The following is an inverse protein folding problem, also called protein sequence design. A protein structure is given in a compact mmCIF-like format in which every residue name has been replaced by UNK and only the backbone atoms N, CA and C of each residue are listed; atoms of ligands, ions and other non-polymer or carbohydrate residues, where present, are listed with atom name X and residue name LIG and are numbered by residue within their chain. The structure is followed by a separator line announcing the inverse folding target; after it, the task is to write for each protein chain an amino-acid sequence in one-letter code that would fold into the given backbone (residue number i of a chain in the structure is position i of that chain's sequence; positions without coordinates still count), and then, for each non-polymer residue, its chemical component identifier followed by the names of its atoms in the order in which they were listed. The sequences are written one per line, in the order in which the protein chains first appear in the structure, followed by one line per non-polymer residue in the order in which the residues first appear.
data_IF_755718348656
#
_entry.id   IF_755718348656
#
_cell.length_a   1.000
_cell.length_b   1.000
_cell.length_c   1.000
_cell.angle_alpha   90.00
_cell.angle_beta   90.00
_cell.angle_gamma   90.00
#
_symmetry.space_group_name_H-M   'P 1'
#
loop_
_entity.id
_entity.type
_entity.pdbx_description
1 polymer ?
#
# COMPACT_ATOMS: atom_id res chain seq x y z
N UNK A 1 20.81 -2.65 -12.87
CA UNK A 1 19.69 -3.06 -13.10
C UNK A 1 18.25 -3.42 -12.49
N UNK A 2 18.33 -3.13 -11.17
CA UNK A 2 17.01 -2.69 -10.25
C UNK A 2 16.24 -2.13 -10.37
N UNK A 3 16.62 -0.59 -11.05
CA UNK A 3 15.07 0.23 -11.73
C UNK A 3 14.62 -0.04 -12.88
N UNK A 4 14.87 -0.77 -13.71
CA UNK A 4 14.46 -1.55 -14.64
C UNK A 4 13.30 -2.47 -14.40
N UNK A 5 13.73 -3.53 -13.64
CA UNK A 5 12.80 -4.36 -12.72
C UNK A 5 11.96 -3.62 -12.17
N UNK A 6 11.70 -2.32 -11.20
CA UNK A 6 10.63 -1.96 -10.45
C UNK A 6 9.75 -1.15 -11.66
N UNK A 7 10.35 -0.13 -12.67
CA UNK A 7 9.44 -0.07 -14.03
C UNK A 7 8.77 -1.14 -14.39
N UNK A 8 9.21 -2.29 -14.12
CA UNK A 8 8.55 -3.41 -14.82
C UNK A 8 7.50 -4.20 -14.07
N UNK A 9 7.79 -3.54 -12.73
CA UNK A 9 6.88 -4.02 -11.61
C UNK A 9 5.88 -3.07 -11.47
N UNK A 10 6.16 -1.86 -11.89
CA UNK A 10 4.99 -0.99 -11.95
C UNK A 10 4.01 -1.11 -13.20
N UNK A 11 4.43 -1.46 -14.14
CA UNK A 11 3.55 -2.05 -15.22
C UNK A 11 2.65 -3.06 -15.14
N UNK A 12 3.02 -3.54 -14.58
CA UNK A 12 2.28 -5.60 -14.33
C UNK A 12 1.66 -5.17 -13.15
N UNK A 13 1.70 -4.20 -12.17
CA UNK A 13 0.83 -4.27 -11.20
C UNK A 13 -0.21 -3.66 -11.59
N UNK A 14 -0.39 -2.58 -12.16
CA UNK A 14 -1.59 -2.13 -13.10
C UNK A 14 -2.37 -2.82 -13.88
N UNK A 15 -1.65 -3.76 -14.70
CA UNK A 15 -2.41 -4.96 -15.30
C UNK A 15 -2.84 -5.39 -14.54
N UNK A 16 -2.64 -5.84 -13.65
CA UNK A 16 -3.68 -6.51 -12.85
C UNK A 16 -5.20 -6.32 -11.89
N UNK A 17 -5.32 -4.86 -12.38
CA UNK A 17 -6.39 -4.72 -12.61
C UNK A 17 -7.63 -4.49 -11.16
N UNK A 18 -8.00 -5.20 -10.51
CA UNK A 18 -9.45 -5.44 -9.79
C UNK A 18 -8.56 -5.92 -8.36
N UNK A 19 -7.36 -6.28 -8.60
CA UNK A 19 -7.19 -6.65 -6.96
C UNK A 19 -6.29 -5.06 -6.68
N UNK A 20 -5.27 -5.02 -7.44
CA UNK A 20 -4.79 -3.50 -7.28
C UNK A 20 -5.65 -2.39 -6.50
N UNK A 21 -6.44 -2.42 -7.54
CA UNK A 21 -7.59 -0.98 -7.19
C UNK A 21 -8.49 -1.12 -5.84
N UNK A 22 -8.67 -2.50 -5.72
CA UNK A 22 -9.20 -2.80 -4.21
C UNK A 22 -8.61 -2.59 -3.33
N UNK A 23 -7.32 -2.73 -3.43
CA UNK A 23 -5.93 -2.25 -2.28
C UNK A 23 -5.80 -1.04 -2.28
N UNK A 24 -6.19 -0.54 -3.32
CA UNK A 24 -5.65 1.26 -3.61
C UNK A 24 -6.65 1.91 -2.80
N UNK A 25 -8.06 1.64 -2.96
CA UNK A 25 -9.51 2.25 -2.44
C UNK A 25 -9.40 1.67 -0.10
N UNK A 26 -9.05 0.59 -0.01
CA UNK A 26 -8.99 0.82 1.35
C UNK A 26 -7.63 1.39 1.77
N UNK A 27 -6.48 1.27 1.29
CA UNK A 27 -5.77 2.32 1.76
C UNK A 27 -5.90 3.72 1.42
N UNK A 28 -6.23 4.46 0.78
CA UNK A 28 -6.84 5.26 0.77
C UNK A 28 -7.58 5.76 1.88
N UNK A 29 -8.87 5.05 1.72
CA UNK A 29 -9.97 5.51 3.21
C UNK A 29 -8.86 5.06 4.61
N UNK A 30 -7.86 4.63 5.02
CA UNK A 30 -6.88 4.18 6.09
C UNK A 30 -6.48 5.60 6.33
N UNK A 31 -5.63 5.91 5.12
CA UNK A 31 -5.09 7.36 5.47
C UNK A 31 -5.55 8.36 5.68
N UNK A 32 -7.11 8.22 5.28
CA UNK A 32 -7.93 10.03 5.18
C UNK A 32 -8.40 9.69 6.56
N UNK A 33 -8.89 8.15 7.04
CA UNK A 33 -9.52 8.32 8.68
C UNK A 33 -7.98 8.39 9.56
N UNK A 34 -6.98 8.10 9.58
CA UNK A 34 -6.11 8.06 10.71
C UNK A 34 -5.54 9.31 10.36
N UNK A 35 -5.53 9.89 8.69
CA UNK A 35 -4.85 11.71 9.08
C UNK A 35 -5.60 12.47 10.12
N UNK A 36 -7.01 12.19 9.87
CA UNK A 36 -8.18 13.18 10.48
C UNK A 36 -8.13 13.00 12.32
N UNK A 37 -7.69 11.74 12.54
CA UNK A 37 -7.39 11.48 13.95
C UNK A 37 -6.24 11.83 14.30
N UNK A 38 -5.24 12.15 13.87
CA UNK A 38 -3.64 12.41 14.10
C UNK A 38 -3.72 13.91 13.73
N UNK A 39 -4.51 14.69 13.12
CA UNK A 39 -5.02 16.39 13.05
C UNK A 39 -5.62 16.15 14.79
N UNK A 40 -6.30 15.84 14.91
CA UNK A 40 -7.07 16.24 16.48
C UNK A 40 -6.48 16.04 17.88
N UNK A 41 -5.47 14.52 17.53
CA UNK A 41 -4.33 14.37 18.44
C UNK A 41 -3.48 15.84 18.38
N UNK A 42 -2.85 15.95 17.26
CA UNK A 42 -1.84 17.14 17.39
C UNK A 42 -2.81 18.23 17.75
N UNK A 43 -4.00 18.81 17.71
CA UNK A 43 -4.60 20.19 18.41
C UNK A 43 -4.54 19.94 19.60
N UNK A 44 -4.22 18.93 20.52
CA UNK A 44 -4.64 18.79 22.09
C UNK A 44 -5.91 18.46 22.04
N UNK A 45 -6.92 17.40 21.46
CA UNK A 45 -8.39 17.12 21.65
C UNK A 45 -8.46 15.52 21.66
N UNK A 46 -7.62 14.96 21.24
CA UNK A 46 -7.60 13.72 20.44
C UNK A 46 -7.34 12.53 20.99
N UNK A 47 -8.18 11.28 21.21
CA UNK A 47 -7.75 10.00 21.88
C UNK A 47 -6.62 9.19 20.89
N UNK A 48 -5.04 9.09 22.00
CA UNK A 48 -4.45 8.50 21.15
C UNK A 48 -4.69 6.85 20.91
N UNK A 49 -5.14 6.20 21.84
CA UNK A 49 -5.70 4.76 21.59
C UNK A 49 -6.03 4.99 20.17
N UNK A 50 -6.86 5.55 19.66
CA UNK A 50 -7.78 5.56 18.20
C UNK A 50 -6.61 5.58 17.42
N UNK A 51 -5.83 6.21 17.56
CA UNK A 51 -4.52 6.32 16.03
C UNK A 51 -3.60 5.08 16.49
N UNK A 52 -3.24 4.70 17.56
CA UNK A 52 -2.73 3.20 17.34
C UNK A 52 -3.54 1.96 17.11
N UNK A 53 -5.07 2.18 17.80
CA UNK A 53 -5.74 1.42 16.63
C UNK A 53 -5.86 1.40 15.40
N UNK A 54 -6.27 2.23 14.14
CA UNK A 54 -6.03 2.40 13.34
C UNK A 54 -4.42 2.10 12.62
N UNK A 55 -3.61 2.04 12.75
CA UNK A 55 -2.06 1.93 12.54
C UNK A 55 -2.11 0.72 13.00
N UNK A 56 -3.12 -0.67 13.70
CA UNK A 56 -2.96 -1.81 13.73
C UNK A 56 -4.00 -2.53 12.38
N UNK A 57 -4.87 -1.84 12.50
CA UNK A 57 -5.47 -2.38 10.93
C UNK A 57 -5.19 -2.08 10.03
N UNK A 58 -4.36 -0.60 9.91
CA UNK A 58 -3.16 -0.91 8.31
C UNK A 58 -2.21 -2.18 8.76
N UNK A 59 -1.43 -2.43 9.72
CA UNK A 59 -0.75 -3.23 9.56
C UNK A 59 -1.14 -4.90 9.35
N UNK A 60 -2.38 -5.15 10.04
CA UNK A 60 -3.49 -6.72 9.41
C UNK A 60 -3.31 -6.72 7.95
N UNK A 61 -4.15 -5.12 7.44
CA UNK A 61 -4.40 -5.31 5.94
C UNK A 61 -3.07 -5.49 5.45
N UNK A 62 -1.85 -4.77 5.28
CA UNK A 62 -0.51 -4.86 5.00
C UNK A 62 -0.02 -6.10 4.72
N UNK A 63 -0.06 -7.13 6.18
CA UNK A 63 0.25 -8.66 6.24
C UNK A 63 -1.00 -9.17 5.39
N UNK A 64 -2.11 -9.20 5.04
CA UNK A 64 -2.96 -9.76 4.59
C UNK A 64 -2.67 -9.65 3.15
N UNK A 65 -3.01 -8.42 2.22
CA UNK A 65 -2.14 -7.92 1.36
C UNK A 65 -0.76 -8.76 0.67
N UNK A 66 0.18 -8.54 1.12
CA UNK A 66 1.14 -9.22 1.24
C UNK A 66 1.17 -11.17 1.16
N UNK A 67 0.13 -11.56 2.00
CA UNK A 67 -0.38 -12.76 2.07
C UNK A 67 -0.85 -12.99 0.72
N UNK A 68 -2.05 -12.74 0.04
CA UNK A 68 -2.91 -12.85 -1.31
C UNK A 68 -1.91 -12.68 -1.90
N UNK A 69 -0.89 -12.01 -2.15
CA UNK A 69 -0.37 -11.46 -3.63
C UNK A 69 0.29 -12.47 -3.40
N UNK A 70 1.44 -12.81 -2.25
CA UNK A 70 2.17 -14.10 -2.14
C UNK A 70 1.52 -15.88 -2.81
N UNK A 71 0.34 -15.51 -2.66
CA UNK A 71 -0.17 -17.08 -2.79
C UNK A 71 -0.52 -16.92 -4.36
N UNK A 72 -1.42 -15.59 -5.10
CA UNK A 72 -1.44 -15.87 -6.47
C UNK A 72 -0.58 -15.74 -7.35
N UNK A 73 0.29 -15.07 -7.31
CA UNK A 73 1.70 -14.72 -7.72
C UNK A 73 2.71 -15.60 -7.98
N UNK A 74 2.83 -17.07 -7.37
CA UNK A 74 3.70 -18.22 -7.53
C UNK A 74 3.56 -18.46 -8.73
N UNK A 75 2.94 -18.70 -9.56
CA UNK A 75 3.70 -19.21 -11.18
C UNK A 75 3.88 -18.03 -11.88
N UNK A 76 4.05 -16.58 -11.50
CA UNK A 76 4.68 -15.27 -11.93
C UNK A 76 5.60 -15.78 -11.57
N UNK A 77 6.09 -15.97 -10.29
CA UNK A 77 7.52 -16.19 -9.33
C UNK A 77 8.29 -17.26 -9.65
N UNK A 78 7.56 -18.36 -10.39
CA UNK A 78 8.13 -19.16 -10.64
C UNK A 78 8.89 -19.07 -12.43
N UNK A 79 7.96 -18.68 -13.27
CA UNK A 79 8.45 -18.11 -14.59
C UNK A 79 9.80 -16.91 -14.75
N UNK A 80 9.23 -16.33 -13.69
CA UNK A 80 10.59 -15.27 -13.58
C UNK A 80 11.85 -16.40 -12.74
N UNK A 81 11.96 -16.82 -12.19
CA UNK A 81 12.93 -17.81 -11.41
C UNK A 81 13.43 -18.66 -12.75
N UNK A 82 12.52 -19.26 -13.36
CA UNK A 82 13.31 -19.92 -14.96
C UNK A 82 13.73 -18.71 -15.78
N UNK A 83 13.29 -17.96 -15.63
CA UNK A 83 14.00 -16.71 -16.57
C UNK A 83 15.63 -16.38 -16.20
N UNK A 84 16.08 -16.76 -15.20
CA UNK A 84 17.18 -16.47 -14.25
C UNK A 84 17.05 -15.44 -13.29
N UNK A 85 16.09 -14.77 -13.19
CA UNK A 85 16.33 -13.92 -12.22
C UNK A 85 16.44 -14.12 -10.66
N UNK A 86 17.02 -13.42 -9.88
CA UNK A 86 17.67 -13.50 -8.91
C UNK A 86 17.36 -13.37 -7.43
N UNK A 87 16.79 -13.64 -6.36
CA UNK A 87 15.80 -13.68 -5.74
C UNK A 87 16.22 -12.10 -5.12
N UNK A 88 16.85 -11.57 -5.63
CA UNK A 88 16.99 -9.51 -5.14
C UNK A 88 16.15 -9.46 -6.01
N UNK A 89 16.12 -9.39 -7.43
CA UNK A 89 15.47 -8.63 -8.28
C UNK A 89 13.57 -9.17 -8.05
N UNK A 90 13.51 -10.32 -7.78
CA UNK A 90 11.98 -10.55 -7.03
C UNK A 90 11.08 -9.66 -5.78
N UNK A 91 12.56 -9.28 -5.19
CA UNK A 91 12.20 -8.66 -3.78
C UNK A 91 11.80 -7.53 -4.29
N UNK A 92 12.54 -6.45 -5.30
CA UNK A 92 12.55 -4.68 -5.45
C UNK A 92 11.20 -5.16 -6.61
N UNK A 93 10.93 -6.00 -7.08
CA UNK A 93 9.46 -6.36 -7.77
C UNK A 93 8.57 -6.41 -7.01
N UNK A 94 8.33 -6.66 -5.97
CA UNK A 94 7.28 -6.58 -4.52
C UNK A 94 7.08 -5.50 -4.39
N UNK A 95 8.52 -4.75 -3.56
CA UNK A 95 8.60 -3.45 -2.66
C UNK A 95 8.06 -2.34 -4.11
N UNK A 96 8.31 -2.32 -5.71
CA UNK A 96 7.79 -1.69 -6.33
C UNK A 96 6.32 -1.97 -6.29
N UNK A 97 5.55 -2.56 -6.16
CA UNK A 97 3.78 -3.07 -7.00
C UNK A 97 3.30 -2.28 -5.34
N UNK A 98 4.06 -2.82 -4.23
CA UNK A 98 3.63 -2.26 -2.97
C UNK A 98 3.73 -0.79 -2.77
N UNK A 99 4.64 -0.39 -2.95
CA UNK A 99 4.97 1.18 -2.73
C UNK A 99 4.20 2.16 -3.58
N UNK A 100 3.89 1.19 -5.08
CA UNK A 100 2.74 1.94 -5.89
C UNK A 100 1.50 2.06 -5.33
N UNK A 101 1.27 0.87 -4.63
CA UNK A 101 -0.53 0.89 -4.25
C UNK A 101 -0.35 2.28 -3.30
N UNK A 102 0.41 2.67 -2.15
CA UNK A 102 0.65 3.44 -1.37
C UNK A 102 0.76 4.93 -1.93
N UNK A 103 1.96 5.27 -2.92
CA UNK A 103 1.90 5.93 -3.67
C UNK A 103 0.42 6.51 -4.60
N UNK A 104 -0.14 5.72 -4.80
CA UNK A 104 -1.55 5.82 -5.59
C UNK A 104 -2.86 6.18 -4.17
N UNK A 105 -2.91 5.35 -3.32
CA UNK A 105 -3.75 5.31 -2.24
C UNK A 105 -3.30 7.26 -1.95
N UNK A 106 -2.16 7.81 -2.08
CA UNK A 106 -2.33 8.52 -1.10
C UNK A 106 -2.51 9.65 -1.87
N UNK A 107 -2.07 9.92 -3.30
CA UNK A 107 -2.68 10.74 -4.18
C UNK A 107 -4.04 10.59 -4.52
N UNK A 108 -5.02 9.89 -4.53
CA UNK A 108 -6.50 9.66 -4.21
C UNK A 108 -6.56 10.46 -3.26
N UNK A 109 -6.47 10.14 -2.29
CA UNK A 109 -6.56 10.66 -0.32
C UNK A 109 -6.67 12.30 -0.81
N UNK A 110 -5.33 12.74 -1.26
CA UNK A 110 -5.18 14.06 -1.00
C UNK A 110 -5.94 14.78 -2.75
N UNK A 111 -6.97 14.27 -3.21
CA UNK A 111 -7.52 14.44 -3.85
C UNK A 111 -8.89 14.80 -3.90
N UNK A 112 -9.21 13.46 -3.08
CA UNK A 112 -10.41 13.70 -2.08
C UNK A 112 -10.31 14.91 -1.03
N UNK A 113 -9.62 15.29 -0.56
CA UNK A 113 -9.18 15.88 0.42
C UNK A 113 -9.48 17.63 0.01
N UNK A 114 -8.73 17.86 -0.91
CA UNK A 114 -8.66 18.94 -2.12
C UNK A 114 -10.47 19.24 -2.46
N UNK A 115 -10.74 18.43 -3.07
CA UNK A 115 -12.44 18.70 -3.66
C UNK A 115 -12.94 18.93 -2.08
N UNK A 116 -12.93 17.91 -0.94
CA UNK A 116 -13.71 18.10 0.03
C UNK A 116 -13.72 19.35 0.65
N UNK A 117 -12.64 20.15 0.56
CA UNK A 117 -12.15 21.64 1.41
C UNK A 117 -12.82 22.77 0.43
N UNK A 118 -12.72 22.06 -1.08
CA UNK A 118 -13.47 23.18 -2.34
C UNK A 118 -14.93 23.21 -2.41
N UNK A 119 -15.53 21.71 -2.09
CA UNK A 119 -16.89 21.95 -2.16
C UNK A 119 -17.47 22.32 -1.01
N UNK A 120 -17.08 21.99 -0.05
CA UNK A 120 -17.10 22.69 1.47
C UNK A 120 -17.29 24.48 1.76
N UNK A 121 -16.45 24.86 1.27
CA UNK A 121 -16.38 26.22 0.69
C UNK A 121 -17.25 27.05 0.07
N UNK A 122 -17.69 26.02 -1.15
CA UNK A 122 -18.82 26.87 -1.91
C UNK A 122 -20.65 26.62 -1.56
N UNK A 123 -20.46 25.63 -0.72
CA UNK A 123 -21.40 25.16 0.04
C UNK A 123 -22.00 26.47 1.02
N UNK A 124 -20.74 26.47 1.95
CA UNK A 124 -20.83 27.58 2.80
C UNK A 124 -20.71 27.06 4.18
N UNK A 125 -19.95 25.85 4.17
CA UNK A 125 -19.74 24.94 5.22
C UNK A 125 -18.61 25.14 5.51
N UNK A 126 -17.87 25.67 6.45
CA UNK A 126 -16.59 25.91 6.99
C UNK A 126 -15.72 24.24 6.94
N UNK A 127 -15.43 23.27 6.44
CA UNK A 127 -14.82 21.87 6.55
C UNK A 127 -13.58 22.28 7.81
N UNK A 128 -13.42 21.67 8.65
CA UNK A 128 -12.12 21.60 9.16
C UNK A 128 -10.83 21.87 8.37
N UNK A 129 -9.66 22.71 9.08
CA UNK A 129 -8.75 22.93 8.08
C UNK A 129 -8.24 21.49 8.37
N UNK A 130 -7.59 20.89 7.68
CA UNK A 130 -7.02 19.59 7.50
C UNK A 130 -5.35 20.56 7.33
N UNK A 131 -4.31 20.32 8.20
CA UNK A 131 -2.70 20.72 8.54
C UNK A 131 -2.31 19.51 7.01
N UNK A 132 -1.36 20.03 6.43
CA UNK A 132 -0.23 18.66 5.83
C UNK A 132 0.28 17.91 6.85
N UNK A 133 0.62 18.38 7.94
CA UNK A 133 1.35 17.82 8.53
C UNK A 133 1.21 16.62 8.66
N UNK A 134 -0.35 15.95 9.80
CA UNK A 134 -0.72 14.89 9.74
C UNK A 134 -0.54 14.38 8.38
N UNK A 135 -1.00 14.30 7.63
CA UNK A 135 -1.13 13.68 6.38
C UNK A 135 -0.01 12.90 5.77
N UNK A 136 1.22 14.27 5.95
CA UNK A 136 2.46 13.93 5.63
C UNK A 136 2.72 12.80 6.07
N UNK A 137 2.92 12.79 8.04
CA UNK A 137 3.14 11.42 8.60
C UNK A 137 2.15 10.37 8.51
N UNK A 138 1.10 10.36 8.03
CA UNK A 138 0.29 9.00 7.91
C UNK A 138 0.68 8.30 7.02
N UNK A 139 1.13 8.81 5.59
CA UNK A 139 1.75 8.74 4.44
C UNK A 139 2.92 7.87 4.80
N UNK A 140 3.80 7.94 5.57
CA UNK A 140 5.37 7.95 5.93
C UNK A 140 4.91 6.32 6.94
N UNK A 141 3.82 6.82 7.90
CA UNK A 141 3.59 5.85 8.85
C UNK A 141 2.71 4.13 7.66
N UNK A 142 1.77 4.49 6.82
CA UNK A 142 1.70 3.53 5.92
C UNK A 142 2.86 2.92 5.30
N UNK A 143 3.58 3.56 4.55
CA UNK A 143 4.83 3.27 3.47
C UNK A 143 5.72 2.24 4.80
N UNK A 144 5.78 2.82 6.23
CA UNK A 144 6.89 1.93 7.24
C UNK A 144 5.70 0.53 7.58
N UNK A 145 4.57 0.46 7.78
CA UNK A 145 3.96 -0.60 7.87
C UNK A 145 3.88 -1.45 7.19
N UNK A 146 3.79 -0.83 5.61
CA UNK A 146 4.05 -2.22 4.39
C UNK A 146 4.79 -2.25 4.16
N UNK A 147 5.86 -2.37 5.12
CA UNK A 147 7.24 -2.84 5.03
C UNK A 147 7.12 -4.51 5.25
N UNK A 148 6.33 -4.56 6.41
CA UNK A 148 5.77 -6.11 7.47
C UNK A 148 4.68 -7.12 6.04
N UNK A 149 4.47 -6.23 5.65
CA UNK A 149 3.89 -6.80 4.30
C UNK A 149 4.71 -7.35 3.32
N UNK A 150 5.70 -6.50 2.90
CA UNK A 150 6.79 -6.60 1.96
C UNK A 150 7.11 -7.75 2.55
N UNK A 151 8.11 -7.89 3.82
CA UNK A 151 8.29 -9.11 4.44
C UNK A 151 7.81 -10.35 4.18
N UNK A 152 6.22 -10.66 4.92
CA UNK A 152 5.90 -11.63 4.76
C UNK A 152 6.19 -12.14 3.53
N UNK A 153 5.63 -11.52 2.30
CA UNK A 153 5.25 -11.88 1.15
C UNK A 153 6.98 -11.94 0.34
N UNK A 154 7.40 -11.68 1.16
CA UNK A 154 9.37 -12.37 0.44
C UNK A 154 9.51 -13.57 1.47
N UNK A 155 9.27 -13.88 3.02
CA UNK A 155 9.94 -15.01 2.66
C UNK A 155 9.00 -16.30 2.70
N UNK A 156 7.73 -16.22 2.24
CA UNK A 156 6.82 -17.01 1.28
C UNK A 156 7.19 -17.37 -0.07
N UNK A 157 7.96 -16.15 -0.78
CA UNK A 157 8.01 -16.39 -2.27
C UNK A 157 9.41 -17.20 -2.45
N UNK A 158 10.40 -17.02 -1.28
CA UNK A 158 11.21 -17.73 -1.46
C UNK A 158 11.47 -19.06 -1.31
N UNK A 159 10.62 -19.29 -0.73
CA UNK A 159 10.36 -21.09 -0.59
C UNK A 159 9.51 -21.90 -1.63
N UNK A 160 9.09 -20.82 -2.62
CA UNK A 160 8.44 -21.66 -3.70
C UNK A 160 9.13 -22.22 -4.79
N UNK A 161 9.03 -23.71 -4.78
CA UNK A 161 9.54 -24.60 -5.55
C UNK A 161 9.12 -24.35 -7.31
N UNK A 162 10.15 -23.61 -8.29
CA UNK A 162 9.60 -23.57 -9.82
C UNK A 162 9.07 -24.62 -10.50
N UNK A 163 9.44 -25.95 -10.35
CA UNK A 163 8.57 -27.22 -10.76
C UNK A 163 7.63 -27.38 -10.46
N UNK A 164 7.03 -27.35 -8.85
CA UNK A 164 5.80 -27.49 -8.10
C UNK A 164 4.76 -26.92 -8.74
N UNK A 165 5.26 -25.53 -9.14
CA UNK A 165 4.25 -24.31 -9.20
C UNK A 165 4.18 -24.11 -10.68
N UNK A 166 4.77 -24.75 -11.68
CA UNK A 166 4.14 -24.84 -13.22
C UNK A 166 3.68 -26.60 -12.90
N UNK A 167 3.86 -27.50 -12.68
CA UNK A 167 3.00 -28.29 -12.71
C UNK A 167 1.45 -28.46 -12.30
N UNK A 168 1.41 -27.04 -11.32
CA UNK A 168 0.15 -27.18 -10.55
C UNK A 168 -0.74 -25.86 -12.11
N UNK A 169 -0.14 -25.19 -13.05
CA UNK A 169 -0.69 -24.53 -13.40
C UNK A 169 -1.74 -24.72 -14.33
#
# INVERSE_FOLDING_TARGET
MTFRVFMKSLRLAVRTGKRFSLFVIIYSILIGITSIILNDILKGGGEVWLAFFFVGIMAVVALVYGLILSSYRKLQVATLRCLGWTSANIKWFFIGELLLVCVVAAIIDLEIIIHYLGIGYYIGINPPILDATPFLITVFVVIGVQFLGVFVAWRRMLKVRPMEALRKA
#
